data_IF_296679990577
#
_entry.id   IF_296679990577
#
_cell.length_a   1.000
_cell.length_b   1.000
_cell.length_c   1.000
_cell.angle_alpha   90.00
_cell.angle_beta   90.00
_cell.angle_gamma   90.00
#
_symmetry.space_group_name_H-M   'P 1'
#
loop_
_entity.id
_entity.type
_entity.pdbx_description
1 polymer ?
#
# COMPACT_ATOMS: atom_id res chain seq x y z
N UNK A 1 9.11 -2.61 -8.37
CA UNK A 1 7.72 -3.49 -8.36
C UNK A 1 6.69 -3.69 -9.66
N UNK A 2 6.40 -4.50 -9.84
CA UNK A 2 5.39 -5.05 -11.01
C UNK A 2 4.17 -4.98 -10.71
N UNK A 3 3.09 -4.89 -11.79
CA UNK A 3 1.40 -4.79 -11.40
C UNK A 3 1.13 -6.37 -10.62
N UNK A 4 1.49 -6.99 -10.57
CA UNK A 4 1.13 -7.99 -9.83
C UNK A 4 1.27 -8.15 -8.41
N UNK A 5 3.30 -7.76 -8.11
CA UNK A 5 2.96 -8.04 -6.69
C UNK A 5 2.70 -6.60 -6.01
N UNK A 6 2.02 -5.11 -6.85
CA UNK A 6 1.50 -4.09 -6.47
C UNK A 6 0.00 -4.50 -5.86
N UNK A 7 -0.74 -5.09 -6.87
CA UNK A 7 -1.84 -5.93 -6.39
C UNK A 7 -1.83 -6.95 -5.42
N UNK A 8 -0.72 -7.80 -5.37
CA UNK A 8 -0.87 -8.86 -3.90
C UNK A 8 -0.56 -7.75 -3.00
N UNK A 9 0.11 -7.00 -2.78
CA UNK A 9 -0.01 -5.82 -1.21
C UNK A 9 -1.32 -4.87 -1.68
N UNK A 10 -1.70 -4.40 -2.63
CA UNK A 10 -2.75 -3.79 -2.15
C UNK A 10 -4.47 -4.45 -1.72
N UNK A 11 -4.12 -6.16 -1.85
CA UNK A 11 -5.10 -6.71 -1.28
C UNK A 11 -4.80 -6.93 0.40
N UNK A 12 -3.88 -7.50 -0.02
CA UNK A 12 -3.44 -7.92 1.79
C UNK A 12 -3.82 -6.49 2.59
N UNK A 13 -3.29 -5.46 1.87
CA UNK A 13 -3.66 -3.99 3.12
C UNK A 13 -4.82 -3.97 3.21
N UNK A 14 -5.86 -4.01 1.98
CA UNK A 14 -7.20 -4.36 2.15
C UNK A 14 -7.61 -5.12 3.29
N UNK A 15 -7.17 -5.97 3.10
CA UNK A 15 -7.89 -7.08 4.40
C UNK A 15 -7.63 -6.60 5.59
N UNK A 16 -6.02 -6.32 5.59
CA UNK A 16 -6.04 -5.55 7.18
C UNK A 16 -6.76 -4.38 7.54
N UNK A 17 -7.29 -3.79 6.91
CA UNK A 17 -7.81 -2.82 7.03
C UNK A 17 -9.27 -2.92 7.26
N UNK A 18 -10.07 -4.05 6.54
CA UNK A 18 -10.94 -4.61 7.00
C UNK A 18 -11.68 -5.28 8.34
N UNK A 19 -10.53 -5.95 8.64
CA UNK A 19 -9.89 -6.74 9.88
C UNK A 19 -9.33 -5.43 11.07
N UNK A 20 -9.03 -4.87 10.86
CA UNK A 20 -8.71 -3.65 11.74
C UNK A 20 -8.50 -2.31 11.10
N UNK A 21 -9.76 -1.49 11.38
CA UNK A 21 -9.75 0.07 11.15
C UNK A 21 -8.75 0.87 11.43
N UNK A 22 -7.82 0.66 12.55
CA UNK A 22 -6.71 1.22 13.10
C UNK A 22 -5.54 1.01 12.41
N UNK A 23 -5.76 0.06 11.85
CA UNK A 23 -4.09 -0.68 11.33
C UNK A 23 -3.18 0.00 10.80
N UNK A 24 -3.77 1.74 10.03
CA UNK A 24 -2.22 2.43 9.67
C UNK A 24 -2.20 3.57 10.45
N UNK A 25 -2.84 3.76 11.94
CA UNK A 25 -2.30 4.59 12.93
C UNK A 25 -1.69 4.50 13.75
N UNK A 26 -0.93 3.27 13.25
CA UNK A 26 0.39 2.65 14.16
C UNK A 26 1.85 3.51 13.35
N UNK A 27 1.33 4.23 12.63
CA UNK A 27 2.62 4.43 11.38
C UNK A 27 2.63 5.98 11.66
N UNK A 28 4.09 6.65 11.29
CA UNK A 28 3.85 8.05 11.17
C UNK A 28 2.56 8.53 10.12
N UNK A 29 2.35 10.12 10.28
CA UNK A 29 1.46 10.31 9.62
C UNK A 29 1.14 10.47 7.96
N UNK A 30 3.15 11.10 7.33
CA UNK A 30 3.53 10.44 6.57
C UNK A 30 3.72 9.30 5.44
N UNK A 31 3.79 8.59 6.15
CA UNK A 31 3.73 6.91 5.85
C UNK A 31 2.48 6.69 5.59
N UNK A 32 1.79 7.13 6.27
CA UNK A 32 -0.26 7.04 6.44
C UNK A 32 -0.48 7.53 5.34
N UNK A 33 0.09 9.02 4.54
CA UNK A 33 -0.35 10.00 3.24
C UNK A 33 -0.33 9.16 2.19
N UNK A 34 1.30 8.55 2.36
CA UNK A 34 2.06 7.86 1.21
C UNK A 34 1.04 6.40 0.85
N UNK A 35 0.42 5.53 1.54
CA UNK A 35 -0.06 4.83 1.61
C UNK A 35 -2.03 4.77 1.27
N UNK A 36 -1.98 5.58 1.21
CA UNK A 36 -3.66 6.42 0.90
C UNK A 36 -3.38 6.69 -0.28
N UNK A 37 -2.24 7.62 -0.60
CA UNK A 37 -2.14 7.80 -2.23
C UNK A 37 -2.01 6.69 -3.44
N UNK A 38 -1.01 5.39 -2.47
CA UNK A 38 -0.86 4.58 -3.34
C UNK A 38 -1.67 3.53 -3.34
N UNK A 39 -2.08 2.97 -2.28
CA UNK A 39 -3.53 1.96 -2.34
C UNK A 39 -4.78 2.07 -1.86
N UNK A 40 -5.04 3.60 -2.22
CA UNK A 40 -6.11 4.03 -2.34
C UNK A 40 -6.76 3.94 -1.13
N UNK A 41 -6.37 3.58 -0.24
CA UNK A 41 -6.80 4.06 1.29
C UNK A 41 -7.58 5.10 1.87
N UNK A 42 -9.06 5.15 2.38
CA UNK A 42 -9.38 6.00 3.15
C UNK A 42 -10.31 6.85 1.30
N UNK A 43 -10.09 6.44 -0.12
CA UNK A 43 -10.50 6.90 -1.09
C UNK A 43 -11.81 7.28 -0.81
N UNK A 44 -12.40 7.94 -0.89
CA UNK A 44 -13.95 8.34 -1.51
C UNK A 44 -14.64 7.36 -2.87
N UNK A 45 -15.96 6.83 -2.89
CA UNK A 45 -16.26 6.35 -4.03
C UNK A 45 -16.66 7.15 -5.44
N UNK A 46 -15.84 8.57 -5.19
CA UNK A 46 -16.30 9.34 -6.49
C UNK A 46 -14.83 9.69 -6.73
N UNK A 47 -13.59 9.41 -5.87
CA UNK A 47 -12.58 9.39 -6.22
C UNK A 47 -11.51 7.96 -6.59
N UNK A 48 -12.24 6.80 -6.30
CA UNK A 48 -11.71 5.66 -6.82
C UNK A 48 -11.44 5.72 -7.88
N UNK A 49 -10.18 4.82 -8.05
CA UNK A 49 -10.44 5.15 -9.78
C UNK A 49 -11.39 3.81 -10.49
N UNK A 50 -11.72 4.05 -11.92
CA UNK A 50 -12.05 2.96 -12.54
C UNK A 50 -11.80 1.30 -13.32
N UNK A 51 -10.10 2.08 -13.06
CA UNK A 51 -9.21 0.66 -12.98
C UNK A 51 -8.29 0.59 -12.27
N UNK A 52 -7.82 -0.05 -11.62
CA UNK A 52 -6.44 -0.55 -10.64
C UNK A 52 -5.45 -0.53 -11.36
N UNK A 53 -5.84 -1.21 -12.70
CA UNK A 53 -4.34 -1.46 -13.80
C UNK A 53 -3.83 -0.02 -14.04
N UNK A 54 -5.22 1.22 -14.79
CA UNK A 54 -4.84 2.29 -15.09
C UNK A 54 -4.35 3.37 -14.25
N UNK A 55 -4.50 3.18 -13.09
CA UNK A 55 -4.03 4.09 -11.66
C UNK A 55 -2.54 3.99 -11.67
N UNK A 56 -2.42 2.26 -11.53
CA UNK A 56 -0.93 1.70 -11.57
C UNK A 56 0.13 2.14 -12.23
N UNK A 57 -0.42 2.10 -13.57
CA UNK A 57 0.82 2.43 -14.49
C UNK A 57 0.39 4.08 -14.53
N UNK A 58 -0.26 4.95 -14.37
CA UNK A 58 -0.42 6.30 -14.31
C UNK A 58 0.33 6.72 -13.03
N UNK A 59 0.23 6.35 -12.14
CA UNK A 59 0.56 6.68 -10.87
C UNK A 59 2.05 5.82 -10.23
N UNK A 60 2.27 4.84 -10.57
CA UNK A 60 3.02 3.69 -9.72
C UNK A 60 4.05 3.23 -10.63
N UNK A 61 4.08 2.72 -11.83
CA UNK A 61 4.71 2.04 -12.75
C UNK A 61 5.94 2.53 -13.16
N UNK A 62 6.38 4.11 -13.61
CA UNK A 62 7.43 4.46 -14.00
C UNK A 62 7.67 5.55 -12.87
N UNK A 63 7.25 5.30 -11.55
CA UNK A 63 8.23 5.66 -10.37
C UNK A 63 8.71 5.14 -9.51
N UNK A 64 10.29 4.94 -9.37
CA UNK A 64 11.28 4.22 -9.22
C UNK A 64 10.79 4.52 -7.29
N UNK A 65 11.44 5.95 -7.16
CA UNK A 65 11.52 6.44 -5.56
C UNK A 65 9.87 6.18 -4.78
N UNK A 66 8.85 6.81 -5.96
CA UNK A 66 7.90 6.38 -5.05
C UNK A 66 7.69 4.64 -4.59
N UNK A 67 7.90 3.86 -5.82
CA UNK A 67 7.58 2.63 -5.32
C UNK A 67 8.30 1.83 -4.09
N UNK A 68 10.03 2.77 -4.02
CA UNK A 68 10.89 2.38 -3.00
C UNK A 68 10.09 3.02 -1.67
N UNK A 69 9.12 4.27 -1.54
CA UNK A 69 9.33 5.03 -0.65
C UNK A 69 7.76 4.09 -0.07
N UNK A 70 7.18 3.76 -0.92
CA UNK A 70 5.75 3.16 -0.27
C UNK A 70 6.22 1.31 -0.21
N UNK A 71 7.12 0.94 -0.31
CA UNK A 71 7.49 -0.39 0.18
C UNK A 71 8.32 -0.18 1.89
N UNK A 72 8.82 0.88 1.68
CA UNK A 72 9.06 1.23 3.35
C UNK A 72 8.52 1.50 4.13
N UNK A 73 7.03 2.06 3.87
CA UNK A 73 6.11 2.42 5.03
C UNK A 73 5.04 1.22 4.54
N UNK A 74 5.14 0.18 4.24
CA UNK A 74 4.55 -1.51 4.45
C UNK A 74 5.10 -1.78 5.26
N UNK A 75 6.48 -1.77 5.06
CA UNK A 75 7.53 -2.79 5.87
C UNK A 75 7.18 -1.73 7.33
N UNK A 76 7.38 -0.79 7.14
CA UNK A 76 7.02 0.06 8.48
C UNK A 76 5.57 -0.48 9.43
N UNK A 77 4.43 -0.74 9.10
CA UNK A 77 3.26 -1.27 9.19
C UNK A 77 2.98 -2.37 9.16
N UNK A 78 3.90 -3.31 8.15
CA UNK A 78 4.11 -4.60 8.88
C UNK A 78 4.89 -5.11 10.68
N UNK A 79 5.92 -3.92 10.75
CA UNK A 79 6.83 -4.44 11.92
C UNK A 79 5.66 -4.05 13.18
N UNK A 80 5.07 -2.99 13.29
CA UNK A 80 3.76 -1.85 14.08
C UNK A 80 3.19 -3.09 14.61
N UNK A 81 2.72 -3.73 13.15
CA UNK A 81 1.49 -4.48 13.40
C UNK A 81 1.90 -6.17 13.84
N UNK A 82 3.06 -6.30 14.28
CA UNK A 82 4.00 -7.50 14.68
C UNK A 82 3.89 -8.51 13.50
N UNK A 83 3.59 -8.54 12.42
CA UNK A 83 3.58 -9.42 11.19
C UNK A 83 4.80 -10.06 10.52
N UNK A 84 5.79 -9.33 11.17
CA UNK A 84 7.37 -10.12 10.73
C UNK A 84 7.61 -8.70 9.53
N UNK A 85 8.41 -9.26 8.47
CA UNK A 85 9.06 -8.20 7.25
C UNK A 85 8.15 -8.30 6.03
N UNK A 86 7.93 -7.34 5.36
CA UNK A 86 6.96 -7.31 4.24
C UNK A 86 8.39 -8.09 2.88
N UNK A 87 9.10 -8.43 3.25
CA UNK A 87 10.01 -9.59 2.24
C UNK A 87 9.79 -10.99 2.76
N UNK A 88 8.80 -11.45 3.52
CA UNK A 88 8.33 -12.53 4.08
C UNK A 88 7.21 -13.40 2.92
N UNK A 89 6.62 -12.01 2.51
CA UNK A 89 5.39 -12.21 1.85
C UNK A 89 5.43 -12.17 -0.07
N UNK A 90 6.30 -11.28 -0.19
CA UNK A 90 5.88 -10.72 -1.55
C UNK A 90 6.98 -10.72 -2.22
N UNK A 91 8.56 -11.55 -1.72
CA UNK A 91 9.86 -12.01 -1.82
C UNK A 91 10.56 -10.47 -3.31
N UNK A 92 12.04 -10.97 -3.06
CA UNK A 92 12.56 -9.60 -3.40
C UNK A 92 12.29 -9.43 -4.72
#
# INVERSE_FOLDING_TARGET
MNYKKYLALQTRLEWFYDFHPGFFDDIPASQKELLQRTFLYDTSDDKYPKSIREFYNDTIAERPQLQHDMRIAVDALYRAAGAGKLTDYIGD
#
